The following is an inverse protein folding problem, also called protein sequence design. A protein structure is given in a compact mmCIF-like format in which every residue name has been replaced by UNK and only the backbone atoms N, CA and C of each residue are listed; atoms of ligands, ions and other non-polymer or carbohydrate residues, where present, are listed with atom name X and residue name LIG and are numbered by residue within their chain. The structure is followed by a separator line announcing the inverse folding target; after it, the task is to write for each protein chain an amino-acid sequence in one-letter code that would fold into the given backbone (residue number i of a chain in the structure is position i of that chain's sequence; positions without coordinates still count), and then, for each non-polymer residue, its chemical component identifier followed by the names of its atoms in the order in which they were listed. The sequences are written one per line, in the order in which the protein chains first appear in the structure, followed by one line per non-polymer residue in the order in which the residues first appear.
data_IF_166635735632
#
_entry.id   IF_166635735632
#
_cell.length_a   1.000
_cell.length_b   1.000
_cell.length_c   1.000
_cell.angle_alpha   90.00
_cell.angle_beta   90.00
_cell.angle_gamma   90.00
#
_symmetry.space_group_name_H-M   'P 1'
#
loop_
_entity.id
_entity.type
_entity.pdbx_description
1 polymer ?
#
# COMPACT_ATOMS: atom_id res chain seq x y z
N UNK A 1 10.90 10.09 -14.64
CA UNK A 1 10.03 9.50 -13.49
C UNK A 1 10.47 8.81 -12.66
N UNK A 2 9.65 9.37 -11.43
CA UNK A 2 9.70 8.95 -9.89
C UNK A 2 9.98 8.03 -9.77
N UNK A 3 11.20 7.40 -9.09
CA UNK A 3 11.67 6.35 -8.70
C UNK A 3 10.13 5.61 -8.16
N UNK A 4 10.14 4.41 -8.33
CA UNK A 4 8.65 3.68 -7.49
C UNK A 4 9.86 3.59 -6.02
N UNK A 5 8.96 3.49 -4.61
CA UNK A 5 9.18 3.48 -3.45
C UNK A 5 9.21 1.87 -3.62
N UNK A 6 10.59 1.15 -2.47
CA UNK A 6 10.49 0.09 -2.45
C UNK A 6 9.46 -0.74 -2.02
N UNK A 7 8.24 -0.20 -1.25
CA UNK A 7 7.44 -0.86 -1.41
C UNK A 7 6.43 -1.29 -2.43
N UNK A 8 6.15 -0.05 -3.49
CA UNK A 8 5.19 0.01 -4.37
C UNK A 8 6.17 -1.21 -5.60
N UNK A 9 7.29 -1.30 -5.54
CA UNK A 9 8.70 -2.57 -6.37
C UNK A 9 7.82 -3.44 -5.56
N UNK A 10 7.96 -4.02 -4.26
CA UNK A 10 7.77 -4.82 -3.69
C UNK A 10 5.78 -5.29 -4.04
N UNK A 11 5.04 -4.73 -4.16
CA UNK A 11 3.80 -4.90 -4.50
C UNK A 11 4.13 -5.42 -5.81
N UNK A 12 4.41 -4.55 -6.58
CA UNK A 12 4.29 -5.12 -8.25
C UNK A 12 5.45 -6.82 -8.46
N UNK A 13 5.90 -6.84 -7.46
CA UNK A 13 6.80 -8.18 -7.59
C UNK A 13 5.96 -9.30 -7.31
N UNK A 14 4.99 -9.09 -5.64
CA UNK A 14 3.77 -9.73 -5.21
C UNK A 14 2.36 -9.72 -6.59
N UNK A 15 2.10 -9.14 -6.84
CA UNK A 15 1.24 -9.44 -7.71
C UNK A 15 1.64 -10.03 -8.83
N UNK A 16 2.46 -10.01 -9.27
CA UNK A 16 3.61 -10.96 -10.62
C UNK A 16 3.55 -12.22 -10.42
N UNK A 17 4.05 -12.20 -8.82
CA UNK A 17 4.09 -13.65 -8.37
C UNK A 17 2.70 -14.45 -8.16
N UNK A 18 1.35 -13.74 -7.78
CA UNK A 18 0.28 -14.21 -7.76
C UNK A 18 -0.23 -14.52 -8.92
N UNK A 19 -0.33 -13.44 -10.32
CA UNK A 19 -0.90 -13.92 -11.28
C UNK A 19 0.38 -15.64 -12.12
N UNK A 20 1.66 -15.33 -12.13
CA UNK A 20 2.47 -16.85 -12.15
C UNK A 20 1.39 -17.74 -11.81
N UNK A 21 1.26 -17.82 -10.29
CA UNK A 21 1.24 -18.74 -9.73
C UNK A 21 -0.67 -19.56 -9.86
N UNK A 22 -1.07 -18.68 -10.22
CA UNK A 22 -2.47 -18.81 -10.97
C UNK A 22 -2.55 -19.65 -12.01
N UNK A 23 -1.66 -19.54 -12.78
CA UNK A 23 -1.58 -19.90 -14.20
C UNK A 23 -1.12 -21.43 -14.19
N UNK A 24 -0.30 -21.75 -12.70
CA UNK A 24 0.59 -22.47 -12.85
C UNK A 24 -0.52 -23.33 -11.89
N UNK A 25 -1.12 -23.37 -10.68
CA UNK A 25 -1.71 -23.94 -9.65
C UNK A 25 -2.88 -24.55 -10.56
N UNK A 26 -3.13 -26.08 -10.65
CA UNK A 26 -4.45 -26.55 -11.32
C UNK A 26 -5.98 -26.13 -9.87
N UNK A 27 -5.47 -26.68 -8.63
CA UNK A 27 -6.12 -25.79 -6.99
C UNK A 27 -6.25 -24.33 -6.55
N UNK A 28 -6.46 -23.44 -7.09
CA UNK A 28 -6.29 -21.67 -7.37
C UNK A 28 -6.89 -21.31 -5.62
N UNK A 29 -8.18 -21.80 -4.80
CA UNK A 29 -8.10 -21.76 -4.04
C UNK A 29 -7.61 -22.55 -2.74
N UNK A 30 -7.45 -23.68 -3.05
CA UNK A 30 -6.67 -24.42 -2.20
C UNK A 30 -5.17 -24.65 -1.72
N UNK A 31 -4.69 -23.54 -2.63
CA UNK A 31 -3.45 -23.52 -2.42
C UNK A 31 -2.43 -23.19 -1.86
N UNK A 32 -1.22 -23.40 -0.68
CA UNK A 32 -1.53 -22.97 0.31
C UNK A 32 -0.14 -21.31 -0.51
N UNK A 33 0.67 -21.86 -0.98
CA UNK A 33 1.29 -21.17 -1.47
C UNK A 33 0.65 -19.70 -2.03
N UNK A 34 -0.15 -20.25 -2.81
CA UNK A 34 -1.20 -18.85 -3.62
C UNK A 34 -1.65 -18.12 -2.41
N UNK A 35 -2.34 -18.78 -1.46
CA UNK A 35 -2.86 -17.99 -0.13
C UNK A 35 -1.63 -16.85 0.72
N UNK A 36 -0.62 -18.02 0.95
CA UNK A 36 0.69 -16.60 1.37
C UNK A 36 0.99 -15.65 0.36
N UNK A 37 0.95 -15.76 -0.85
CA UNK A 37 1.12 -14.72 -1.55
C UNK A 37 -0.11 -13.47 -1.42
N UNK A 38 -1.38 -14.13 -1.57
CA UNK A 38 -2.25 -13.04 -1.60
C UNK A 38 -1.99 -12.15 -0.67
N UNK A 39 -2.10 -12.92 1.21
CA UNK A 39 -1.76 -12.41 2.27
C UNK A 39 -0.35 -11.30 2.55
N UNK A 40 0.52 -11.80 1.83
CA UNK A 40 1.52 -11.05 1.55
C UNK A 40 1.25 -9.66 0.66
N UNK A 41 0.78 -9.47 -0.55
CA UNK A 41 0.19 -8.28 -1.20
C UNK A 41 -0.86 -7.30 -0.52
N UNK A 42 -1.60 -8.05 0.27
CA UNK A 42 -2.80 -7.44 0.82
C UNK A 42 -2.34 -7.02 2.01
N UNK A 43 -0.73 -7.36 2.58
CA UNK A 43 -0.36 -6.47 3.60
C UNK A 43 0.38 -5.57 3.25
N UNK A 44 0.91 -5.48 1.87
CA UNK A 44 1.64 -4.12 1.49
C UNK A 44 0.66 -3.29 0.90
N UNK A 45 -0.60 -3.54 0.53
CA UNK A 45 -1.77 -2.66 0.34
C UNK A 45 -1.80 -1.74 1.36
N UNK A 46 -2.38 -2.68 2.78
CA UNK A 46 -2.68 -1.84 3.99
C UNK A 46 -1.69 -1.06 4.44
N UNK A 47 -0.38 -1.63 3.90
CA UNK A 47 0.64 -0.65 4.47
C UNK A 47 0.94 1.27 3.45
N UNK A 48 0.57 0.40 2.56
CA UNK A 48 0.72 1.89 1.27
C UNK A 48 -0.26 2.45 2.05
N UNK A 49 -1.88 1.82 2.08
CA UNK A 49 -3.08 3.11 2.65
C UNK A 49 -2.32 3.79 3.60
N UNK A 50 -2.26 2.47 5.41
CA UNK A 50 -1.74 3.40 6.54
C UNK A 50 -0.89 4.77 5.92
N UNK A 51 0.65 4.99 5.17
CA UNK A 51 0.99 5.39 4.98
C UNK A 51 0.34 6.83 4.23
N UNK A 52 -0.32 6.50 3.08
CA UNK A 52 -1.46 7.63 2.43
C UNK A 52 -2.01 8.35 3.57
N UNK A 53 -2.87 7.71 4.48
CA UNK A 53 -3.64 8.47 5.59
C UNK A 53 -2.84 8.93 6.63
N UNK A 54 -1.63 8.81 7.02
CA UNK A 54 -0.64 9.35 7.83
C UNK A 54 -0.31 10.37 7.28
N UNK A 55 0.22 10.57 5.76
CA UNK A 55 0.16 11.64 5.16
C UNK A 55 -0.71 12.59 5.19
N UNK A 56 -1.86 12.18 4.79
CA UNK A 56 -3.18 13.27 4.73
C UNK A 56 -3.23 14.01 6.18
N UNK A 57 -2.77 12.70 7.56
CA UNK A 57 -3.09 13.80 8.32
C UNK A 57 -1.99 14.61 8.81
N UNK A 58 -0.97 14.12 8.93
CA UNK A 58 0.19 15.45 8.77
C UNK A 58 0.11 16.57 8.11
N UNK A 59 -0.60 16.48 6.77
CA UNK A 59 -0.78 17.79 6.15
C UNK A 59 -2.22 18.44 6.82
N UNK A 60 -2.77 17.84 7.02
CA UNK A 60 -4.26 18.68 8.01
C UNK A 60 -3.72 19.23 9.17
N UNK A 61 -2.70 18.81 9.67
CA UNK A 61 -2.01 19.36 10.86
C UNK A 61 -1.41 20.58 10.55
N UNK A 62 -0.69 20.56 9.38
CA UNK A 62 -0.60 21.60 9.21
C UNK A 62 -1.45 23.50 8.61
N UNK A 63 -2.70 22.81 8.49
CA UNK A 63 -3.99 23.53 7.92
C UNK A 63 -4.72 23.77 9.33
N UNK A 64 -4.27 23.33 10.04
CA UNK A 64 -5.15 23.47 11.70
C UNK A 64 -4.34 24.86 12.49
N UNK A 65 -3.01 24.42 12.02
CA UNK A 65 -1.94 25.54 12.73
C UNK A 65 -2.18 27.40 11.79
N UNK A 66 -2.41 27.36 10.31
CA UNK A 66 -2.50 28.27 9.87
C UNK A 66 -3.66 28.93 9.75
N UNK A 67 -4.86 28.39 10.53
CA UNK A 67 -5.66 29.23 10.55
C UNK A 67 -5.88 29.86 12.27
N UNK A 68 -4.85 29.31 13.10
CA UNK A 68 -4.88 30.16 14.59
C UNK A 68 -4.18 31.64 14.16
N UNK A 69 -2.90 31.72 13.35
CA UNK A 69 -2.12 32.71 13.01
C UNK A 69 -2.65 33.99 12.58
N UNK A 70 -3.28 33.75 11.38
CA UNK A 70 -4.29 34.64 10.71
C UNK A 70 -5.56 35.30 11.24
N UNK A 71 -5.37 34.48 12.81
CA UNK A 71 -7.37 35.03 13.26
C UNK A 71 -7.51 36.22 14.41
N UNK A 72 -5.54 36.44 14.23
CA UNK A 72 -5.30 38.03 15.31
C UNK A 72 -3.88 38.83 14.38
N UNK A 73 -4.81 39.42 13.76
CA UNK A 73 -3.56 40.33 13.01
C UNK A 73 -5.22 41.55 12.48
#
# INVERSE_FOLDING_TARGET
MAKKTPLEADMARLQKKVSEQRTVAENTEGNPKLRSLHKRLKRAQRKKRRLATRKRHAMGKKAGTQKAETATA
#
